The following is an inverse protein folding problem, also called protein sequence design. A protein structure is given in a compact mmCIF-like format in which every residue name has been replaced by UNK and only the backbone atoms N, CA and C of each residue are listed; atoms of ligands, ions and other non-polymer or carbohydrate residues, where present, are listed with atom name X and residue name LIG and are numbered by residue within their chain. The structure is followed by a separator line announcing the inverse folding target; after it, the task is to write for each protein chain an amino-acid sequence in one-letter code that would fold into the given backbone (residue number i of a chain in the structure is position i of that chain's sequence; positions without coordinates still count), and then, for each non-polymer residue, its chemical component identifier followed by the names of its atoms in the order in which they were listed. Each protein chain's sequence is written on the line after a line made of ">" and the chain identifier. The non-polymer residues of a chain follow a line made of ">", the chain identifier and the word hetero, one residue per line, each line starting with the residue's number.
data_IF_830626264104
#
_entry.id   IF_830626264104
#
_cell.length_a   1.000
_cell.length_b   1.000
_cell.length_c   1.000
_cell.angle_alpha   90.00
_cell.angle_beta   90.00
_cell.angle_gamma   90.00
#
_symmetry.space_group_name_H-M   'P 1'
#
loop_
_entity.id
_entity.type
_entity.pdbx_description
1 polymer ?
#
# COMPACT_ATOMS: atom_id res chain seq x y z
N UNK A 1 5.58 -3.94 -0.23
CA UNK A 1 4.81 -2.64 0.03
C UNK A 1 5.83 -1.68 -0.31
N UNK A 2 7.19 -1.58 0.23
CA UNK A 2 8.31 -0.45 -0.01
C UNK A 2 8.47 -0.82 -1.62
N UNK A 3 8.95 -1.96 -2.44
CA UNK A 3 9.29 -1.99 -3.43
C UNK A 3 7.60 -1.71 -4.60
N UNK A 4 6.30 -1.48 -4.22
CA UNK A 4 5.44 -1.34 -4.50
C UNK A 4 5.08 0.26 -5.10
N UNK A 5 5.46 1.01 -3.79
CA UNK A 5 5.81 2.23 -3.41
C UNK A 5 6.66 2.91 -4.64
N UNK A 6 8.28 2.38 -4.48
CA UNK A 6 8.97 2.69 -5.57
C UNK A 6 8.58 2.06 -7.01
N UNK A 7 8.16 1.52 -7.06
CA UNK A 7 7.86 0.92 -8.66
C UNK A 7 6.39 2.06 -9.26
N UNK A 8 5.98 2.80 -8.49
CA UNK A 8 5.01 3.35 -8.87
C UNK A 8 3.37 2.90 -8.77
N UNK A 9 3.52 1.20 -8.04
CA UNK A 9 2.22 0.70 -8.71
C UNK A 9 0.84 1.11 -6.89
N UNK A 10 1.98 1.52 -5.97
CA UNK A 10 1.79 2.11 -5.15
C UNK A 10 1.69 3.63 -4.63
N UNK A 11 1.15 4.74 -5.78
CA UNK A 11 1.26 6.19 -5.52
C UNK A 11 0.99 7.04 -4.24
N UNK A 12 0.08 6.38 -4.01
CA UNK A 12 -0.86 6.85 -2.28
C UNK A 12 0.36 6.74 -1.63
N UNK A 13 0.91 5.50 -0.98
CA UNK A 13 1.98 5.74 -0.26
C UNK A 13 3.23 6.54 -0.50
N UNK A 14 3.94 7.32 0.75
CA UNK A 14 4.64 7.80 0.95
C UNK A 14 6.07 7.32 1.29
N UNK A 15 6.07 5.96 2.37
CA UNK A 15 6.76 5.30 3.15
C UNK A 15 5.94 4.07 4.15
N UNK A 16 7.08 3.14 4.61
CA UNK A 16 6.50 2.03 5.38
C UNK A 16 7.30 2.59 6.35
N UNK A 17 7.46 2.03 7.89
CA UNK A 17 8.01 1.33 9.06
C UNK A 17 7.65 0.29 9.20
N UNK A 18 8.22 -0.78 9.23
CA UNK A 18 8.04 -2.05 9.26
C UNK A 18 8.64 -2.18 10.47
N UNK A 19 7.99 -2.99 11.87
CA UNK A 19 8.75 -4.05 13.12
C UNK A 19 7.97 -5.52 12.89
N UNK A 20 7.96 -5.94 14.02
CA UNK A 20 8.53 -7.67 13.57
C UNK A 20 7.24 -8.35 13.25
N UNK A 21 6.24 -7.60 14.17
CA UNK A 21 4.85 -8.09 13.46
C UNK A 21 3.94 -7.18 12.67
N UNK A 22 3.97 -5.91 13.26
CA UNK A 22 3.29 -4.61 12.67
C UNK A 22 3.80 -3.53 11.57
N UNK A 23 2.75 -3.12 10.49
CA UNK A 23 3.88 -2.28 9.98
C UNK A 23 3.08 -0.90 9.95
N UNK A 24 3.46 0.23 9.77
CA UNK A 24 2.84 1.58 9.77
C UNK A 24 3.16 2.10 8.07
N UNK A 25 2.02 2.15 7.48
CA UNK A 25 2.18 2.57 5.95
C UNK A 25 1.21 4.19 6.53
N UNK A 26 2.19 5.03 5.57
CA UNK A 26 2.47 6.11 5.48
C UNK A 26 1.32 6.93 3.95
N UNK A 27 0.27 7.69 4.40
CA UNK A 27 -0.15 8.23 3.28
C UNK A 27 0.42 9.64 2.78
N UNK A 28 0.55 9.93 1.24
CA UNK A 28 0.75 11.15 0.85
C UNK A 28 0.04 12.52 1.14
N UNK A 29 -1.34 11.76 1.33
CA UNK A 29 -2.58 13.32 1.66
C UNK A 29 -2.64 13.06 3.18
N UNK A 30 -2.92 13.95 4.19
CA UNK A 30 -2.86 13.82 5.69
C UNK A 30 -4.59 13.03 5.59
N UNK A 31 -5.42 13.35 4.63
CA UNK A 31 -6.75 13.00 4.69
C UNK A 31 -6.83 11.43 3.76
N UNK A 32 -5.94 10.57 3.09
CA UNK A 32 -5.57 9.84 2.47
C UNK A 32 -6.05 7.96 3.09
N UNK A 33 -5.53 8.28 4.40
CA UNK A 33 -5.79 7.04 5.05
C UNK A 33 -6.80 5.69 4.89
N UNK A 34 -8.23 6.16 4.44
CA UNK A 34 -9.19 5.39 4.23
C UNK A 34 -8.96 5.13 2.90
N UNK A 35 -8.43 5.59 1.93
CA UNK A 35 -8.68 5.83 0.56
C UNK A 35 -7.20 3.93 0.40
N UNK A 36 -5.91 4.95 0.84
CA UNK A 36 -5.08 4.01 0.92
C UNK A 36 -5.13 2.26 1.36
N UNK A 37 -6.17 2.17 2.50
CA UNK A 37 -6.14 1.18 3.24
C UNK A 37 -7.12 0.71 2.11
N UNK A 38 -8.28 1.24 1.20
CA UNK A 38 -8.90 0.15 0.71
C UNK A 38 -7.52 -0.14 -0.81
N UNK A 39 -6.97 0.35 -0.91
CA UNK A 39 -6.04 0.28 -1.97
C UNK A 39 -5.11 -1.02 -1.64
N UNK A 40 -5.06 -0.70 -0.29
CA UNK A 40 -4.10 -2.05 0.55
C UNK A 40 -4.59 -3.44 0.11
N UNK A 41 -5.91 -2.96 0.47
CA UNK A 41 -6.89 -4.23 0.32
C UNK A 41 -7.02 -4.94 -0.92
N UNK A 42 -7.03 -4.14 -1.95
CA UNK A 42 -7.24 -4.82 -3.28
C UNK A 42 -5.90 -4.81 -3.71
N UNK A 43 -4.80 -4.56 -3.12
CA UNK A 43 -3.38 -4.87 -3.54
C UNK A 43 -2.78 -6.45 -2.99
N UNK A 44 -3.39 -6.54 -1.59
CA UNK A 44 -3.30 -8.39 -0.61
C UNK A 44 -3.93 -9.35 -1.78
N UNK A 45 -5.52 -8.82 -2.10
CA UNK A 45 -6.77 -9.54 -2.77
C UNK A 45 -5.63 -10.34 -3.76
N UNK A 46 -5.89 -12.04 -3.64
CA UNK A 46 -5.82 -12.80 -4.73
C UNK A 46 -6.29 -12.63 -6.26
N UNK A 47 -7.19 -11.45 -6.14
CA UNK A 47 -7.90 -11.75 -7.35
C UNK A 47 -7.09 -10.55 -8.47
N UNK A 48 -6.35 -10.04 -8.07
CA UNK A 48 -5.27 -9.25 -9.07
C UNK A 48 -3.87 -10.25 -10.03
N UNK A 49 -3.60 -11.38 -9.10
CA UNK A 49 -2.32 -11.59 -9.69
C UNK A 49 -3.11 -12.63 -10.96
N UNK A 50 -3.93 -12.57 -11.56
CA UNK A 50 -4.67 -13.32 -12.56
C UNK A 50 -4.89 -12.89 -13.63
N UNK A 51 -4.75 -11.38 -13.66
CA UNK A 51 -4.65 -10.72 -14.95
C UNK A 51 -3.54 -10.57 -15.45
N UNK A 52 -2.92 -12.05 -16.70
CA UNK A 52 -1.92 -11.87 -17.67
C UNK A 52 -2.65 -12.60 -18.52
#
# INVERSE_FOLDING_TARGET
>A
LDRASQSGEMKAVIGTIAGDDTVLVISRNATGGKALASDLRDFISPKKARRK
#
